data_IF_922819377213
#
_entry.id   IF_922819377213
#
_cell.length_a   1.000
_cell.length_b   1.000
_cell.length_c   1.000
_cell.angle_alpha   90.00
_cell.angle_beta   90.00
_cell.angle_gamma   90.00
#
_symmetry.space_group_name_H-M   'P 1'
#
loop_
_entity.id
_entity.type
_entity.pdbx_description
1 polymer ?
#
# COMPACT_ATOMS: atom_id res chain seq x y z
N UNK A 1 -14.72 -1.12 -20.12
CA UNK A 1 -15.07 -0.54 -18.55
C UNK A 1 -14.02 0.27 -18.19
N UNK A 2 -14.53 1.67 -17.86
CA UNK A 2 -13.70 2.21 -16.90
C UNK A 2 -13.07 1.65 -15.81
N UNK A 3 -11.91 1.57 -14.95
CA UNK A 3 -11.53 1.34 -13.83
C UNK A 3 -10.99 2.53 -13.47
N UNK A 4 -11.53 2.62 -12.20
CA UNK A 4 -10.73 3.62 -11.08
C UNK A 4 -9.92 3.01 -10.55
N UNK A 5 -8.36 4.14 -10.88
CA UNK A 5 -6.76 3.68 -10.00
C UNK A 5 -6.50 4.46 -8.95
N UNK A 6 -6.53 3.47 -7.80
CA UNK A 6 -6.15 4.29 -6.45
C UNK A 6 -4.61 3.75 -6.08
N UNK A 7 -3.71 4.75 -5.95
CA UNK A 7 -2.98 4.66 -5.74
C UNK A 7 -2.00 5.02 -3.96
N UNK A 8 -1.50 3.89 -3.51
CA UNK A 8 -0.83 4.17 -2.33
C UNK A 8 0.35 3.94 -2.76
N UNK A 9 1.54 5.72 -2.30
CA UNK A 9 2.79 5.99 -2.18
C UNK A 9 3.30 5.01 -1.11
N UNK A 10 4.18 3.93 -1.33
CA UNK A 10 5.45 4.11 -0.71
C UNK A 10 6.41 4.64 0.40
N UNK A 11 6.77 4.67 1.60
CA UNK A 11 7.48 5.54 2.21
C UNK A 11 8.81 5.63 1.73
N UNK A 12 9.17 4.77 0.69
CA UNK A 12 10.47 4.96 -0.01
C UNK A 12 11.78 5.66 0.71
N UNK A 13 12.80 6.13 0.63
CA UNK A 13 13.71 6.59 1.24
C UNK A 13 13.51 7.26 2.90
N UNK A 14 12.32 7.91 2.86
CA UNK A 14 11.62 8.54 3.99
C UNK A 14 11.64 7.41 5.01
N UNK A 15 10.93 6.11 4.61
CA UNK A 15 10.64 4.86 5.23
C UNK A 15 11.96 4.65 5.94
N UNK A 16 12.94 4.36 4.89
CA UNK A 16 14.65 3.75 5.28
C UNK A 16 15.40 4.51 6.07
N UNK A 17 15.29 5.91 6.11
CA UNK A 17 16.02 6.86 7.14
C UNK A 17 14.81 6.61 8.55
N UNK A 18 13.88 6.56 8.85
CA UNK A 18 13.04 6.19 10.07
C UNK A 18 14.05 5.16 10.38
N UNK A 19 13.75 3.85 9.63
CA UNK A 19 14.84 2.86 9.85
C UNK A 19 15.82 2.89 10.90
N UNK A 20 16.82 3.34 9.49
CA UNK A 20 17.88 3.62 10.45
C UNK A 20 18.14 4.59 11.40
N UNK A 21 17.17 5.49 12.23
CA UNK A 21 17.43 6.13 12.91
C UNK A 21 16.26 5.37 14.47
N UNK A 22 15.57 4.25 14.03
CA UNK A 22 15.68 3.17 14.57
C UNK A 22 16.04 2.60 15.69
N UNK A 23 17.56 1.91 14.43
CA UNK A 23 18.29 1.16 14.49
C UNK A 23 19.88 2.06 15.70
N UNK A 24 19.97 3.02 15.16
CA UNK A 24 20.72 3.88 16.17
C UNK A 24 20.01 4.27 17.76
N UNK A 25 18.64 4.76 17.59
CA UNK A 25 18.15 5.40 18.76
C UNK A 25 17.43 3.98 19.91
N UNK A 26 17.02 2.76 18.93
CA UNK A 26 16.11 2.04 19.76
C UNK A 26 14.93 2.91 19.92
N UNK A 27 13.92 3.59 18.87
CA UNK A 27 13.10 4.10 18.94
C UNK A 27 11.91 3.06 19.96
N UNK A 28 11.72 2.25 18.27
CA UNK A 28 10.81 1.19 19.09
C UNK A 28 10.26 0.94 17.90
N UNK A 29 9.53 -0.77 17.87
CA UNK A 29 8.57 -1.04 16.57
C UNK A 29 7.25 0.13 16.42
N UNK A 30 6.26 -0.08 17.56
CA UNK A 30 5.36 0.78 17.19
C UNK A 30 5.30 1.83 16.92
N UNK A 31 5.81 3.11 17.87
CA UNK A 31 6.72 4.22 17.08
C UNK A 31 6.93 4.26 15.37
N UNK A 32 7.56 3.54 15.62
CA UNK A 32 8.68 3.87 14.21
C UNK A 32 7.66 2.89 13.03
N UNK A 33 6.57 2.45 13.24
CA UNK A 33 5.36 2.29 12.59
C UNK A 33 5.18 3.37 11.85
N UNK A 34 4.36 4.03 13.12
CA UNK A 34 4.10 5.47 13.16
C UNK A 34 4.73 6.35 11.84
N UNK A 35 5.77 6.63 12.29
CA UNK A 35 6.23 7.28 11.90
C UNK A 35 6.39 7.05 9.94
N UNK A 36 6.55 5.72 10.05
CA UNK A 36 6.76 5.17 9.04
C UNK A 36 5.17 5.62 7.86
N UNK A 37 4.09 5.41 8.94
CA UNK A 37 3.15 5.81 8.33
C UNK A 37 2.77 7.19 7.81
N UNK A 38 3.38 8.09 8.66
CA UNK A 38 3.30 9.07 8.19
C UNK A 38 4.20 9.40 7.32
N UNK A 39 5.29 8.80 6.96
CA UNK A 39 5.96 9.36 5.64
C UNK A 39 5.62 8.62 4.19
N UNK A 40 4.21 7.77 4.68
CA UNK A 40 3.13 7.39 3.22
C UNK A 40 2.68 8.63 2.91
N UNK A 41 2.09 9.78 3.93
CA UNK A 41 1.10 10.87 3.85
C UNK A 41 2.14 11.79 3.21
N UNK A 42 3.36 12.08 3.60
CA UNK A 42 4.16 13.16 2.95
C UNK A 42 3.83 12.59 1.59
N UNK A 43 4.37 10.90 1.48
CA UNK A 43 5.07 10.79 -0.20
C UNK A 43 3.78 10.77 -0.91
N UNK A 44 2.29 10.58 -0.05
CA UNK A 44 0.91 10.89 -1.50
C UNK A 44 1.10 12.15 -1.98
N UNK A 45 1.22 13.38 -0.67
CA UNK A 45 1.29 14.13 -1.18
C UNK A 45 2.67 14.87 -2.28
N UNK A 46 3.49 14.42 -2.41
CA UNK A 46 4.71 14.35 -3.17
C UNK A 46 3.59 14.01 -4.53
N UNK A 47 3.45 12.75 -4.46
CA UNK A 47 2.95 12.70 -5.68
C UNK A 47 1.57 13.19 -6.49
N UNK A 48 0.67 13.65 -5.34
CA UNK A 48 -0.16 14.71 -5.97
C UNK A 48 0.40 16.14 -6.59
N UNK A 49 1.92 16.44 -6.52
CA UNK A 49 2.10 17.67 -7.02
C UNK A 49 2.70 17.24 -8.36
N UNK A 50 3.40 15.92 -8.31
CA UNK A 50 3.70 15.12 -9.96
C UNK A 50 2.35 14.93 -10.95
N UNK A 51 1.41 14.30 -10.07
CA UNK A 51 0.33 14.29 -10.60
C UNK A 51 -1.06 14.95 -10.82
N UNK A 52 -0.95 16.08 -11.16
CA UNK A 52 -2.01 17.29 -11.34
C UNK A 52 -3.78 16.81 -11.48
N UNK A 53 -3.45 15.72 -12.23
CA UNK A 53 -4.89 14.91 -12.26
C UNK A 53 -5.59 14.04 -11.68
N UNK A 54 -4.59 13.65 -10.55
CA UNK A 54 -5.14 12.99 -9.24
C UNK A 54 -5.90 13.60 -8.18
N UNK A 55 -6.63 12.73 -7.67
CA UNK A 55 -7.75 13.23 -6.75
C UNK A 55 -6.56 12.88 -4.97
N UNK A 56 -6.38 13.86 -4.49
CA UNK A 56 -6.20 13.22 -2.80
C UNK A 56 -7.07 13.18 -2.31
N UNK A 57 -7.51 11.79 -1.46
CA UNK A 57 -8.19 11.80 -0.67
C UNK A 57 -7.81 10.23 0.80
N UNK A 58 -8.80 10.47 1.63
CA UNK A 58 -8.08 9.89 2.97
C UNK A 58 -9.11 9.31 4.10
N UNK A 59 -10.19 9.32 3.20
CA UNK A 59 -11.32 8.32 3.55
C UNK A 59 -11.85 7.24 2.99
N UNK A 60 -12.06 6.10 2.97
CA UNK A 60 -13.03 5.36 2.17
C UNK A 60 -14.59 5.73 1.56
N UNK A 61 -15.40 6.91 2.41
CA UNK A 61 -16.48 7.14 1.91
C UNK A 61 -16.08 8.47 0.56
N UNK A 62 -14.91 8.94 0.42
CA UNK A 62 -14.46 9.63 -0.23
C UNK A 62 -14.14 9.28 -1.30
N UNK A 63 -13.24 7.77 -1.36
CA UNK A 63 -12.77 7.05 -2.56
C UNK A 63 -14.26 6.18 -2.76
N UNK A 64 -15.44 5.92 -2.18
CA UNK A 64 -16.64 5.43 -2.90
C UNK A 64 -17.53 6.05 -3.08
N UNK A 65 -17.22 7.45 -3.35
CA UNK A 65 -18.44 9.01 -3.43
C UNK A 65 -17.64 8.59 -5.24
N UNK A 66 -16.52 8.93 -5.29
CA UNK A 66 -15.17 8.96 -6.38
C UNK A 66 -15.74 7.94 -7.43
N UNK A 67 -15.65 6.61 -7.19
CA UNK A 67 -16.03 5.64 -7.79
C UNK A 67 -17.27 5.90 -8.28
N UNK A 68 -18.22 6.20 -7.80
CA UNK A 68 -20.11 6.29 -8.14
C UNK A 68 -20.32 6.99 -8.83
N UNK A 69 -19.38 8.56 -8.82
CA UNK A 69 -19.71 9.76 -9.67
C UNK A 69 -18.58 10.01 -10.79
N UNK A 70 -17.30 9.43 -10.45
CA UNK A 70 -16.32 9.45 -11.31
C UNK A 70 -15.44 8.55 -11.66
N UNK A 71 -16.05 7.73 -12.57
CA UNK A 71 -15.39 6.37 -12.51
C UNK A 71 -14.18 6.97 -13.81
N UNK A 72 -12.97 6.12 -14.01
CA UNK A 72 -11.57 6.52 -14.47
C UNK A 72 -10.83 7.64 -13.94
N UNK A 73 -11.54 7.92 -13.05
CA UNK A 73 -10.28 9.40 -11.91
C UNK A 73 -8.85 8.32 -11.20
N UNK A 74 -7.99 8.96 -11.23
CA UNK A 74 -6.62 8.72 -10.40
C UNK A 74 -6.58 9.06 -9.02
N UNK A 75 -7.14 8.38 -8.10
CA UNK A 75 -7.10 8.93 -6.79
C UNK A 75 -5.56 8.10 -6.24
N UNK A 76 -5.20 9.19 -5.31
CA UNK A 76 -4.19 8.91 -4.56
C UNK A 76 -4.47 9.15 -3.19
N UNK A 77 -4.29 7.90 -2.45
CA UNK A 77 -4.55 7.70 -1.25
C UNK A 77 -4.00 7.82 0.06
N UNK A 78 -4.06 8.66 1.11
CA UNK A 78 -2.98 8.72 2.24
C UNK A 78 -3.83 7.95 3.29
N UNK A 79 -3.33 6.63 3.96
CA UNK A 79 -3.62 5.80 4.79
C UNK A 79 -4.01 5.90 6.26
N UNK A 80 -3.04 7.30 6.30
CA UNK A 80 -2.89 7.94 7.95
C UNK A 80 -4.29 7.86 8.59
N UNK A 81 -5.29 8.83 8.17
CA UNK A 81 -6.56 8.85 9.00
C UNK A 81 -7.55 7.33 9.39
N UNK A 82 -7.17 6.91 7.71
CA UNK A 82 -8.19 5.46 8.32
C UNK A 82 -7.08 4.58 8.81
N UNK A 83 -5.88 4.57 8.77
CA UNK A 83 -5.18 3.84 10.15
C UNK A 83 -5.59 4.28 11.69
N UNK A 84 -5.47 5.34 11.33
CA UNK A 84 -5.33 6.05 12.97
C UNK A 84 -6.62 6.13 13.64
N UNK A 85 -7.83 6.52 12.94
CA UNK A 85 -9.22 6.23 12.95
C UNK A 85 -9.96 5.36 13.77
N UNK A 86 -11.39 5.69 14.37
CA UNK A 86 -12.09 4.71 15.35
C UNK A 86 -12.32 3.43 14.49
N UNK A 87 -12.36 3.54 13.10
CA UNK A 87 -13.00 2.24 12.25
C UNK A 87 -12.01 1.76 12.20
N UNK A 88 -10.86 1.79 12.93
CA UNK A 88 -9.54 0.82 12.58
C UNK A 88 -9.88 -0.16 13.60
N UNK A 89 -10.89 0.41 15.14
CA UNK A 89 -10.49 0.26 16.32
C UNK A 89 -11.85 -1.19 16.43
N UNK A 90 -12.61 -0.97 15.10
CA UNK A 90 -14.14 -1.56 15.32
C UNK A 90 -14.39 -2.98 14.79
N UNK A 91 -13.54 -2.64 13.45
CA UNK A 91 -12.89 -4.24 12.86
C UNK A 91 -12.30 -5.57 12.96
N UNK A 92 -12.49 -6.53 12.97
CA UNK A 92 -11.92 -7.47 13.26
C UNK A 92 -10.44 -8.16 12.24
N UNK A 93 -10.14 -7.06 11.88
CA UNK A 93 -9.04 -7.18 10.96
C UNK A 93 -8.20 -5.93 11.06
N UNK A 94 -7.79 -5.67 12.27
CA UNK A 94 -7.00 -4.16 12.32
C UNK A 94 -5.49 -4.71 12.00
N UNK A 95 -4.55 -3.70 10.90
CA UNK A 95 -3.26 -4.46 10.78
C UNK A 95 -2.48 -4.08 12.05
N UNK A 96 -1.36 -5.33 12.12
CA UNK A 96 -0.62 -5.08 13.25
C UNK A 96 0.09 -3.75 13.00
N UNK A 97 0.92 -2.96 14.05
CA UNK A 97 1.72 -2.30 14.14
C UNK A 97 3.13 -2.22 14.71
N UNK A 98 3.41 -2.72 13.37
CA UNK A 98 4.87 -3.34 13.54
C UNK A 98 5.66 -3.22 12.05
N UNK A 99 6.92 -3.95 12.34
CA UNK A 99 7.50 -3.97 10.89
C UNK A 99 7.39 -4.82 10.10
N UNK A 100 6.28 -5.54 10.29
CA UNK A 100 5.62 -6.62 9.69
C UNK A 100 4.69 -6.26 8.59
N UNK A 101 4.23 -4.73 8.73
CA UNK A 101 3.24 -4.27 8.05
C UNK A 101 3.80 -3.20 7.46
N UNK A 102 3.82 -3.03 6.24
CA UNK A 102 4.31 -2.14 5.09
C UNK A 102 3.04 -1.12 4.65
N UNK A 103 3.78 -0.45 3.84
CA UNK A 103 3.05 0.23 2.58
C UNK A 103 1.98 -1.28 1.36
N UNK A 104 2.72 -2.37 1.63
CA UNK A 104 2.38 -3.75 0.76
C UNK A 104 1.14 -4.07 1.43
N UNK A 105 1.00 -4.42 2.64
CA UNK A 105 -0.16 -4.74 3.60
C UNK A 105 -0.95 -3.60 3.35
N UNK A 106 -0.58 -2.66 4.18
CA UNK A 106 -2.10 -1.65 4.06
C UNK A 106 -2.28 -1.04 2.32
N UNK A 107 -1.51 -1.25 1.29
CA UNK A 107 -2.68 -1.28 0.42
C UNK A 107 -3.34 -2.73 0.16
N UNK A 108 -3.04 -3.89 0.42
CA UNK A 108 -4.07 -5.06 0.77
C UNK A 108 -5.32 -4.73 1.18
N UNK A 109 -4.73 -4.50 2.03
CA UNK A 109 -6.16 -4.14 3.51
C UNK A 109 -7.08 -3.19 2.51
N UNK A 110 -6.61 -1.68 2.20
CA UNK A 110 -7.52 -1.05 1.49
C UNK A 110 -8.09 -1.82 0.16
N UNK A 111 -7.33 -2.21 -0.47
CA UNK A 111 -7.94 -3.11 -1.37
C UNK A 111 -8.98 -3.97 -1.35
N UNK A 112 -8.94 -5.10 -0.27
CA UNK A 112 -10.06 -5.81 0.41
C UNK A 112 -10.89 -4.98 1.32
N UNK A 113 -10.85 -3.90 1.46
CA UNK A 113 -12.13 -3.06 1.89
C UNK A 113 -12.75 -2.44 1.26
N UNK A 114 -12.21 -2.09 -0.23
CA UNK A 114 -12.76 -1.57 -1.29
C UNK A 114 -13.47 -2.75 -2.12
N UNK A 115 -13.15 -4.07 -1.83
CA UNK A 115 -13.43 -4.89 -2.69
C UNK A 115 -12.82 -4.67 -4.15
N UNK A 116 -11.63 -4.03 -4.01
CA UNK A 116 -11.19 -4.11 -5.77
C UNK A 116 -11.23 -5.50 -6.27
N UNK A 117 -11.26 -5.11 -7.39
CA UNK A 117 -10.55 -6.30 -8.47
C UNK A 117 -9.31 -7.12 -9.01
N UNK A 118 -8.41 -6.11 -8.50
CA UNK A 118 -6.77 -6.43 -8.57
C UNK A 118 -5.90 -5.87 -7.61
N UNK A 119 -5.09 -6.09 -7.06
CA UNK A 119 -4.30 -5.33 -6.71
C UNK A 119 -2.91 -5.74 -7.56
N UNK A 120 -2.20 -4.02 -7.70
CA UNK A 120 -1.30 -4.16 -8.58
C UNK A 120 0.10 -3.09 -7.82
N UNK A 121 1.26 -3.98 -7.74
CA UNK A 121 2.29 -3.86 -7.07
C UNK A 121 3.30 -3.27 -7.82
N UNK A 122 3.37 -1.94 -7.61
CA UNK A 122 4.47 -1.32 -8.58
C UNK A 122 5.90 -1.09 -7.75
N UNK A 123 7.15 -1.99 -8.33
CA UNK A 123 7.98 -2.25 -8.17
C UNK A 123 9.25 -1.91 -8.98
N UNK A 124 10.15 -2.03 -8.51
CA UNK A 124 11.66 -2.10 -8.90
C UNK A 124 12.25 -3.27 -10.00
N UNK A 125 11.61 -4.07 -9.52
CA UNK A 125 12.02 -5.56 -9.85
C UNK A 125 11.14 -6.52 -9.90
N UNK A 126 10.52 -7.39 -10.33
CA UNK A 126 9.92 -8.75 -10.55
C UNK A 126 10.25 -9.83 -9.28
N UNK A 127 9.63 -10.36 -8.26
CA UNK A 127 9.86 -11.30 -7.34
C UNK A 127 10.54 -12.83 -8.55
N UNK A 128 11.40 -13.32 -7.29
CA UNK A 128 11.91 -14.76 -8.41
C UNK A 128 10.82 -15.97 -8.36
N UNK A 129 10.10 -15.49 -7.40
CA UNK A 129 8.94 -16.65 -7.46
C UNK A 129 7.93 -16.19 -7.80
N UNK A 130 7.01 -16.54 -8.55
CA UNK A 130 5.29 -16.39 -8.28
C UNK A 130 4.01 -16.67 -7.59
N UNK A 131 4.57 -16.67 -6.08
CA UNK A 131 3.69 -17.24 -4.84
C UNK A 131 4.09 -15.57 -3.98
N UNK A 132 3.12 -15.29 -3.67
CA UNK A 132 2.44 -14.34 -2.05
C UNK A 132 3.93 -14.71 -1.11
N UNK A 133 3.99 -16.35 -0.68
CA UNK A 133 4.58 -16.71 0.38
C UNK A 133 5.74 -16.47 -0.01
N UNK A 134 6.25 -17.22 -1.03
CA UNK A 134 7.58 -16.82 -1.08
C UNK A 134 8.10 -15.82 -1.38
N UNK A 135 7.36 -14.86 -2.13
CA UNK A 135 7.32 -13.25 -1.89
C UNK A 135 7.59 -12.49 -0.63
N UNK A 136 7.36 -13.05 0.49
CA UNK A 136 7.38 -12.77 1.65
C UNK A 136 8.73 -13.21 2.18
N UNK A 137 9.27 -14.29 2.00
CA UNK A 137 10.03 -15.11 2.17
C UNK A 137 11.56 -14.49 1.83
N UNK A 138 11.42 -14.32 0.76
CA UNK A 138 12.38 -13.35 -0.17
C UNK A 138 12.25 -12.28 0.17
N UNK A 139 11.74 -11.19 1.08
CA UNK A 139 11.47 -9.72 1.31
C UNK A 139 11.04 -8.51 0.36
N UNK A 140 10.03 -9.34 -0.69
CA UNK A 140 10.14 -8.62 -1.98
C UNK A 140 9.18 -8.06 -1.67
N UNK A 141 7.83 -8.47 -0.79
CA UNK A 141 6.61 -8.03 -0.08
C UNK A 141 6.75 -7.97 1.79
N UNK A 142 6.67 -7.06 2.34
CA UNK A 142 5.96 -7.19 3.58
C UNK A 142 5.87 -8.79 4.73
N UNK A 143 6.28 -9.32 5.50
CA UNK A 143 5.97 -10.47 6.29
C UNK A 143 4.31 -10.59 6.65
N UNK A 144 3.66 -9.56 7.00
CA UNK A 144 1.78 -9.99 7.23
C UNK A 144 1.34 -9.77 5.84
N UNK A 145 2.10 -9.49 4.69
CA UNK A 145 1.18 -8.88 3.09
C UNK A 145 0.47 -10.29 2.38
N UNK A 146 0.78 -11.79 3.12
CA UNK A 146 0.18 -12.72 2.92
C UNK A 146 -0.93 -13.20 3.40
N UNK A 147 -0.88 -12.62 4.75
CA UNK A 147 -2.23 -12.75 5.46
C UNK A 147 -3.25 -11.18 4.70
N UNK A 148 -2.66 -10.41 4.41
CA UNK A 148 -3.56 -9.12 4.29
C UNK A 148 -4.13 -9.12 2.55
N UNK A 149 -3.40 -10.04 1.80
CA UNK A 149 -3.77 -10.44 0.73
C UNK A 149 -4.68 -11.04 0.42
N UNK A 150 -5.00 -12.30 1.39
CA UNK A 150 -5.53 -13.74 1.26
C UNK A 150 -6.67 -13.81 0.80
N UNK A 151 -7.70 -12.82 0.67
CA UNK A 151 -8.66 -12.48 0.42
C UNK A 151 -9.10 -11.65 -1.12
N UNK A 152 -7.97 -11.52 -1.48
CA UNK A 152 -7.98 -10.53 -2.52
C UNK A 152 -8.03 -11.56 -4.34
N UNK A 153 -8.96 -11.13 -5.49
CA UNK A 153 -8.94 -11.87 -6.09
C UNK A 153 -7.50 -11.94 -7.17
N UNK A 154 -6.85 -11.20 -7.21
CA UNK A 154 -5.64 -10.80 -8.00
C UNK A 154 -4.60 -10.17 -7.52
N UNK A 155 -3.68 -11.07 -6.92
CA UNK A 155 -2.34 -9.49 -7.22
C UNK A 155 -1.04 -10.01 -8.21
N UNK A 156 -1.04 -8.66 -8.69
CA UNK A 156 0.22 -8.65 -9.86
C UNK A 156 1.61 -7.85 -9.11
N UNK A 157 2.32 -7.88 -9.37
CA UNK A 157 3.18 -7.30 -9.84
C UNK A 157 4.22 -6.82 -10.82
N UNK A 158 4.51 -5.23 -11.06
CA UNK A 158 4.86 -4.98 -12.03
C UNK A 158 6.51 -4.14 -12.12
N UNK A 159 7.10 -4.45 -12.97
CA UNK A 159 8.35 -3.71 -13.12
C UNK A 159 8.63 -2.57 -13.13
N UNK A 160 8.20 -1.21 -12.94
CA UNK A 160 8.35 -0.31 -13.45
C UNK A 160 9.58 0.01 -13.97
N UNK A 161 11.17 -0.66 -13.50
CA UNK A 161 12.01 -0.06 -14.54
C UNK A 161 11.82 -0.94 -15.48
N UNK A 162 11.27 -1.80 -15.80
CA UNK A 162 11.44 -2.55 -17.41
C UNK A 162 10.95 -1.61 -18.00
N UNK A 163 11.39 -1.21 -19.31
CA UNK A 163 10.92 -0.75 -20.61
C UNK A 163 9.30 -1.16 -21.29
N UNK A 164 9.41 -2.25 -20.77
CA UNK A 164 8.23 -3.16 -21.27
C UNK A 164 7.15 -3.09 -19.92
N UNK A 165 7.14 -2.52 -18.95
CA UNK A 165 6.73 -2.62 -17.84
C UNK A 165 6.43 -4.40 -17.38
N UNK A 166 7.37 -5.41 -17.60
CA UNK A 166 7.04 -6.70 -17.30
C UNK A 166 6.07 -6.91 -15.58
N UNK A 167 5.69 -7.81 -16.20
CA UNK A 167 4.92 -8.11 -14.90
C UNK A 167 4.50 -9.50 -14.63
N UNK A 168 4.23 -9.62 -13.53
CA UNK A 168 4.23 -11.29 -12.80
C UNK A 168 2.63 -11.21 -11.98
N UNK A 169 1.47 -12.29 -12.29
CA UNK A 169 0.51 -12.59 -11.20
C UNK A 169 1.33 -13.55 -10.27
N UNK A 170 0.69 -12.96 -9.23
CA UNK A 170 1.22 -13.64 -7.81
C UNK A 170 -0.11 -14.90 -7.41
N UNK A 171 0.67 -16.05 -6.95
CA UNK A 171 -0.45 -16.71 -6.34
C UNK A 171 -0.47 -16.62 -4.95
N UNK A 172 -1.76 -17.00 -4.91
CA UNK A 172 -2.62 -16.87 -3.27
C UNK A 172 -2.58 -17.98 -2.46
#
# INVERSE_FOLDING_TARGET
TSATNIFIAGGGKLADSIRQFDQLHAIGEEPSHWLCVRALSVTARILIDVLPEAALVDSLEEVRALIATRPSRICVFDPMPMLTGEQSQRGSTSLPRSWAVTSDSIAAHLAELLGATELALLKSNLPEAPSIQQASEEHFVDPYFPTAAAKLPLVRCVNLRSEAFEEVALKI
#
